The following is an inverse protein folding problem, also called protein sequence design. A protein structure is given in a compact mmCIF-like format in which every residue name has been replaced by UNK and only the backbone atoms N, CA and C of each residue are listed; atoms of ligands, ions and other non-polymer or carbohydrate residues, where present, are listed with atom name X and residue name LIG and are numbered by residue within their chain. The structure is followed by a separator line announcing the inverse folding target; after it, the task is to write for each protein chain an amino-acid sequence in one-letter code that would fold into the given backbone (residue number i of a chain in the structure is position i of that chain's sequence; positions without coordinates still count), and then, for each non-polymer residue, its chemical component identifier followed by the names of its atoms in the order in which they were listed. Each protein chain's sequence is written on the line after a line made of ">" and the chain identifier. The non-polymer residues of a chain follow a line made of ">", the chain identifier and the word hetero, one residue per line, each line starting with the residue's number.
data_IF_630819929450
#
_entry.id   IF_630819929450
#
_cell.length_a   1.000
_cell.length_b   1.000
_cell.length_c   1.000
_cell.angle_alpha   90.00
_cell.angle_beta   90.00
_cell.angle_gamma   90.00
#
_symmetry.space_group_name_H-M   'P 1'
#
loop_
_entity.id
_entity.type
_entity.pdbx_description
1 polymer ?
#
# COMPACT_ATOMS: atom_id res chain seq x y z
N UNK A 1 3.94 -5.29 -27.37
CA UNK A 1 3.31 -6.16 -26.21
C UNK A 1 3.01 -4.94 -25.16
N UNK A 2 2.09 -5.34 -24.35
CA UNK A 2 1.86 -4.57 -23.19
C UNK A 2 2.82 -4.44 -22.19
N UNK A 3 2.99 -3.46 -21.60
CA UNK A 3 3.76 -3.40 -20.56
C UNK A 3 3.35 -4.31 -19.19
N UNK A 4 4.19 -4.79 -18.96
CA UNK A 4 3.81 -5.44 -16.89
C UNK A 4 3.65 -4.63 -16.02
N UNK A 5 2.56 -4.89 -15.31
CA UNK A 5 2.15 -3.61 -14.66
C UNK A 5 2.86 -4.07 -12.82
N UNK A 6 3.15 -3.26 -12.36
CA UNK A 6 3.26 -3.15 -11.02
C UNK A 6 2.07 -2.17 -10.44
N UNK A 7 1.66 -2.42 -9.17
CA UNK A 7 0.62 -1.63 -7.88
C UNK A 7 2.01 -1.33 -6.91
N UNK A 8 1.74 0.15 -6.85
CA UNK A 8 2.57 1.11 -6.13
C UNK A 8 1.92 1.64 -4.38
N UNK A 9 2.33 0.96 -3.48
CA UNK A 9 1.56 1.92 -2.45
C UNK A 9 2.24 2.78 -2.57
N UNK A 10 1.00 3.99 -2.51
CA UNK A 10 1.03 5.40 -2.47
C UNK A 10 0.46 6.38 -1.66
N UNK A 11 1.45 6.90 -1.33
CA UNK A 11 0.70 7.60 0.11
C UNK A 11 0.36 8.94 -0.53
N UNK A 12 1.43 9.59 -1.50
CA UNK A 12 1.60 10.56 -2.35
C UNK A 12 2.21 11.84 -1.69
N UNK A 13 3.00 11.00 -0.18
CA UNK A 13 4.68 11.76 0.04
C UNK A 13 5.14 11.60 -1.19
N UNK A 14 6.59 12.64 -0.91
CA UNK A 14 7.59 12.64 -1.99
C UNK A 14 8.06 11.28 -2.44
N UNK A 15 8.46 10.44 -1.15
CA UNK A 15 9.59 9.54 -1.55
C UNK A 15 8.62 8.43 -2.33
N UNK A 16 7.40 8.35 -2.38
CA UNK A 16 6.53 7.28 -3.05
C UNK A 16 5.96 8.24 -4.31
N UNK A 17 5.82 9.58 -4.35
CA UNK A 17 6.03 10.09 -5.89
C UNK A 17 7.10 9.74 -6.57
N UNK A 18 8.40 9.44 -6.02
CA UNK A 18 9.80 9.17 -6.44
C UNK A 18 9.70 8.10 -6.99
N UNK A 19 9.58 7.12 -6.95
CA UNK A 19 9.45 5.95 -6.88
C UNK A 19 8.76 5.77 -8.05
N UNK A 20 7.57 6.26 -8.76
CA UNK A 20 6.86 6.14 -10.16
C UNK A 20 8.05 6.39 -11.41
N UNK A 21 8.70 7.59 -11.48
CA UNK A 21 9.30 7.51 -12.37
C UNK A 21 10.58 6.16 -12.12
N UNK A 22 11.61 6.24 -11.22
CA UNK A 22 12.06 5.21 -11.04
C UNK A 22 11.78 4.03 -11.53
N UNK A 23 10.85 3.23 -11.53
CA UNK A 23 10.04 1.87 -11.55
C UNK A 23 9.69 2.11 -13.24
N UNK A 24 9.41 3.19 -13.98
CA UNK A 24 9.76 3.05 -15.30
C UNK A 24 11.02 2.79 -16.01
N UNK A 25 11.63 3.86 -15.28
CA UNK A 25 13.17 3.98 -15.97
C UNK A 25 13.90 2.64 -15.68
N UNK A 26 13.85 1.99 -14.45
CA UNK A 26 14.37 0.94 -13.94
C UNK A 26 14.14 -0.77 -14.59
N UNK A 27 13.28 -0.82 -14.64
CA UNK A 27 11.82 -1.87 -14.91
C UNK A 27 11.19 -2.13 -16.04
N UNK A 28 10.62 -0.75 -16.69
CA UNK A 28 10.06 -0.93 -17.82
C UNK A 28 8.03 -1.15 -17.67
N UNK A 29 8.42 -0.93 -16.03
CA UNK A 29 6.52 -1.09 -15.52
C UNK A 29 5.81 -0.09 -16.18
N UNK A 30 4.66 -0.02 -16.55
CA UNK A 30 3.57 0.51 -16.01
C UNK A 30 3.08 0.64 -15.04
N UNK A 31 3.05 1.75 -14.34
CA UNK A 31 3.06 2.23 -12.77
C UNK A 31 1.37 2.40 -12.49
N UNK A 32 0.44 1.49 -11.67
CA UNK A 32 -0.20 1.85 -11.42
C UNK A 32 -0.76 2.37 -9.75
N UNK A 33 -0.66 3.29 -9.31
CA UNK A 33 -0.48 3.91 -7.85
C UNK A 33 -2.10 3.27 -7.27
N UNK A 34 -1.80 3.14 -5.92
CA UNK A 34 -2.87 2.67 -5.21
C UNK A 34 -3.03 3.07 -3.77
N UNK A 35 -3.71 4.12 -3.62
CA UNK A 35 -4.42 4.52 -1.94
C UNK A 35 -4.72 3.86 -0.87
N UNK A 36 -4.56 3.60 0.00
CA UNK A 36 -5.60 2.84 0.81
C UNK A 36 -6.15 3.82 1.97
N UNK A 37 -7.24 4.17 2.04
CA UNK A 37 -7.78 5.04 2.87
C UNK A 37 -8.38 4.23 4.35
N UNK A 38 -7.61 4.66 5.35
CA UNK A 38 -8.07 3.86 6.45
C UNK A 38 -8.55 5.03 7.19
N UNK A 39 -9.14 6.41 6.81
CA UNK A 39 -9.78 7.61 7.53
C UNK A 39 -8.52 8.74 7.87
N UNK A 40 -7.66 8.61 7.17
CA UNK A 40 -6.90 9.51 6.81
C UNK A 40 -7.65 11.27 5.91
N UNK A 41 -8.78 11.36 5.61
CA UNK A 41 -9.43 12.64 5.07
C UNK A 41 -8.79 13.19 4.34
N UNK A 42 -8.23 14.46 4.60
CA UNK A 42 -7.97 15.79 3.77
C UNK A 42 -6.52 15.22 2.84
N UNK A 43 -5.58 14.26 3.39
CA UNK A 43 -4.32 13.82 2.31
C UNK A 43 -4.86 13.36 1.21
N UNK A 44 -6.43 12.75 0.96
CA UNK A 44 -6.43 12.24 -0.43
C UNK A 44 -6.63 13.50 -1.23
N UNK A 45 -6.73 14.50 -0.96
CA UNK A 45 -6.80 15.55 -2.37
C UNK A 45 -5.86 16.38 -2.97
N UNK A 46 -6.05 16.21 -4.33
CA UNK A 46 -5.15 16.27 -5.34
C UNK A 46 -3.99 15.31 -5.64
N UNK A 47 -4.49 14.22 -5.11
CA UNK A 47 -3.44 12.55 -5.31
C UNK A 47 -3.40 12.11 -6.30
N UNK A 48 -4.70 12.12 -7.20
CA UNK A 48 -4.91 11.36 -8.30
C UNK A 48 -4.00 12.35 -9.58
N UNK A 49 -4.45 13.74 -9.52
CA UNK A 49 -3.57 14.64 -10.22
C UNK A 49 -1.58 14.58 -10.14
N UNK A 50 -1.43 14.50 -8.96
CA UNK A 50 -0.16 13.97 -8.65
C UNK A 50 0.50 12.88 -9.02
N UNK A 51 -0.15 11.84 -8.78
CA UNK A 51 0.21 10.41 -9.24
C UNK A 51 0.29 10.61 -11.14
N UNK A 52 -0.96 11.16 -11.69
CA UNK A 52 -0.69 10.97 -12.90
C UNK A 52 0.44 11.73 -14.14
N UNK A 53 0.62 12.92 -12.72
CA UNK A 53 1.36 14.29 -13.45
C UNK A 53 2.73 13.56 -13.09
N UNK A 54 3.06 12.45 -11.96
CA UNK A 54 4.18 11.50 -11.85
C UNK A 54 4.78 10.55 -13.05
N UNK A 55 4.03 10.40 -13.96
CA UNK A 55 3.63 9.44 -15.30
C UNK A 55 3.18 8.04 -14.25
N UNK A 56 2.11 7.93 -13.50
CA UNK A 56 1.57 6.83 -13.36
C UNK A 56 0.16 6.84 -14.45
N UNK A 57 0.24 5.55 -14.51
CA UNK A 57 -0.88 5.16 -15.61
C UNK A 57 -2.09 5.10 -14.85
N UNK A 58 -2.32 5.27 -13.61
CA UNK A 58 -3.84 4.63 -12.99
C UNK A 58 -3.39 5.30 -11.31
N UNK A 59 -4.39 5.75 -10.75
CA UNK A 59 -4.74 5.83 -9.11
C UNK A 59 -6.17 5.20 -8.82
N UNK A 60 -5.86 3.98 -7.63
CA UNK A 60 -6.70 3.72 -7.20
C UNK A 60 -7.26 4.57 -5.98
N UNK A 61 -7.61 4.78 -5.14
CA UNK A 61 -8.66 5.10 -4.00
C UNK A 61 -9.40 4.01 -3.13
N UNK A 62 -9.21 3.01 -2.01
CA UNK A 62 -9.96 1.71 -1.89
C UNK A 62 -10.19 2.67 -0.07
N UNK A 63 -11.07 2.78 0.22
CA UNK A 63 -11.81 3.03 1.34
C UNK A 63 -11.65 2.03 1.89
N UNK A 64 -11.14 1.77 2.78
CA UNK A 64 -11.18 0.84 4.11
C UNK A 64 -12.06 0.63 5.69
N UNK A 65 -12.14 2.20 5.62
CA UNK A 65 -11.96 2.47 6.86
C UNK A 65 -14.00 1.74 7.42
N UNK A 66 -14.29 1.36 6.60
CA UNK A 66 -15.41 0.28 7.45
C UNK A 66 -14.95 -1.07 7.96
N UNK A 67 -13.84 -1.85 7.25
CA UNK A 67 -13.52 -2.54 7.50
C UNK A 67 -12.61 -2.66 8.69
N UNK A 68 -11.31 -1.50 8.53
CA UNK A 68 -10.59 -1.45 9.18
C UNK A 68 -11.30 -1.28 10.86
N UNK A 69 -12.15 -0.50 11.00
CA UNK A 69 -12.64 -0.33 12.39
C UNK A 69 -13.00 -1.70 13.07
N UNK A 70 -13.91 -2.20 11.98
CA UNK A 70 -14.65 -3.67 12.34
C UNK A 70 -14.11 -5.01 12.47
N UNK A 71 -12.84 -4.83 11.54
CA UNK A 71 -12.02 -6.15 11.44
C UNK A 71 -10.57 -5.85 12.00
N UNK A 72 -10.41 -4.94 12.37
CA UNK A 72 -9.03 -4.65 12.76
C UNK A 72 -8.73 -3.94 14.35
N UNK A 73 -9.77 -2.35 14.26
CA UNK A 73 -9.13 -2.06 15.59
C UNK A 73 -10.14 -2.44 16.88
N UNK A 74 -11.66 -2.86 16.20
CA UNK A 74 -12.17 -3.60 17.39
C UNK A 74 -11.81 -4.61 17.90
N UNK A 75 -11.45 -5.84 17.54
CA UNK A 75 -10.89 -6.84 18.14
C UNK A 75 -9.76 -6.80 18.90
N UNK A 76 -8.92 -5.78 18.36
CA UNK A 76 -7.68 -5.26 19.34
C UNK A 76 -8.03 -4.07 20.68
N UNK A 77 -9.16 -3.81 20.13
CA UNK A 77 -9.99 -2.59 21.90
C UNK A 77 -10.22 -4.07 22.83
N UNK A 78 -11.32 -4.87 21.92
CA UNK A 78 -11.78 -6.10 22.81
C UNK A 78 -10.98 -7.16 23.66
N UNK A 79 -9.59 -7.11 22.90
CA UNK A 79 -8.51 -7.87 23.29
C UNK A 79 -7.78 -7.36 24.73
N UNK A 80 -8.31 -6.03 24.26
CA UNK A 80 -6.86 -4.87 25.73
C UNK A 80 -5.48 -4.78 25.07
N UNK A 81 -5.28 -5.25 23.38
CA UNK A 81 -4.63 -5.57 22.49
C UNK A 81 -3.00 -3.96 22.82
N UNK A 82 -2.23 -4.05 24.14
CA UNK A 82 -1.41 -2.57 24.15
C UNK A 82 -0.09 -3.53 24.00
N UNK A 83 0.97 -2.85 23.10
CA UNK A 83 2.46 -3.82 23.13
C UNK A 83 3.02 -2.84 24.13
N UNK A 84 3.57 -3.54 25.32
CA UNK A 84 4.18 -2.88 26.75
C UNK A 84 3.65 -1.84 27.28
N UNK A 85 2.45 -1.88 27.45
CA UNK A 85 1.60 -0.71 27.88
C UNK A 85 1.51 0.96 27.62
N UNK A 86 1.49 0.89 26.34
CA UNK A 86 2.05 2.16 25.85
C UNK A 86 1.44 2.21 24.09
N UNK A 87 2.17 1.06 23.67
CA UNK A 87 1.64 1.21 22.31
C UNK A 87 0.43 0.37 21.85
N UNK A 88 -0.62 1.40 20.92
CA UNK A 88 -1.65 0.91 20.83
C UNK A 88 -1.83 0.42 19.47
N UNK A 89 -0.73 0.03 18.79
CA UNK A 89 -0.79 -0.71 17.45
C UNK A 89 -1.25 -0.23 16.18
N UNK A 90 -1.77 0.91 16.10
CA UNK A 90 -2.37 1.53 14.60
C UNK A 90 -1.71 0.96 13.86
N UNK A 91 -0.44 1.73 13.18
CA UNK A 91 0.39 1.12 12.29
C UNK A 91 0.23 -0.77 12.00
N UNK A 92 0.62 -0.75 13.29
CA UNK A 92 1.06 -2.21 12.91
C UNK A 92 0.10 -3.24 12.36
N UNK A 93 -1.58 -2.72 12.77
CA UNK A 93 -3.03 -3.49 12.09
C UNK A 93 -3.44 -2.71 10.71
N UNK A 94 -3.21 -1.52 10.56
CA UNK A 94 -3.38 -0.72 9.56
C UNK A 94 -2.42 -1.86 8.26
N UNK A 95 -1.28 -1.86 8.29
CA UNK A 95 -0.12 -2.45 7.26
C UNK A 95 -0.51 -3.58 6.75
N UNK A 96 -1.18 -4.75 7.57
CA UNK A 96 -2.05 -5.94 6.58
C UNK A 96 -3.08 -5.53 5.79
N UNK A 97 -4.30 -4.74 6.08
CA UNK A 97 -5.22 -4.09 5.72
C UNK A 97 -4.62 -3.58 4.13
N UNK A 98 -4.14 -2.39 4.51
CA UNK A 98 -3.46 -1.98 3.26
C UNK A 98 -3.12 -2.97 2.42
N UNK A 99 -2.01 -3.66 2.84
CA UNK A 99 -1.36 -5.07 1.87
C UNK A 99 -2.60 -5.83 1.25
N UNK A 100 -3.47 -6.36 1.95
CA UNK A 100 -4.60 -6.88 1.28
C UNK A 100 -5.37 -6.09 0.25
N UNK A 101 -5.69 -4.78 0.60
CA UNK A 101 -6.30 -4.00 -0.66
C UNK A 101 -5.25 -3.82 -2.02
N UNK A 102 -3.84 -3.76 -1.68
CA UNK A 102 -2.92 -3.94 -2.96
C UNK A 102 -2.85 -5.58 -3.65
N UNK A 103 -2.90 -6.30 -2.86
CA UNK A 103 -2.87 -7.87 -3.46
C UNK A 103 -4.23 -7.74 -4.60
N UNK A 104 -5.15 -7.19 -3.87
CA UNK A 104 -7.06 -7.32 -4.46
C UNK A 104 -6.75 -6.30 -5.70
N UNK A 105 -6.13 -5.07 -5.60
CA UNK A 105 -5.39 -4.50 -6.76
C UNK A 105 -4.95 -4.97 -7.65
N UNK A 106 -3.55 -5.60 -7.36
CA UNK A 106 -2.77 -5.78 -7.80
C UNK A 106 -3.51 -7.71 -9.24
N UNK A 107 -3.97 -7.87 -8.79
CA UNK A 107 -5.07 -9.37 -9.30
C UNK A 107 -5.63 -8.25 -9.99
N UNK A 108 -6.35 -7.66 -9.77
CA UNK A 108 -7.49 -6.86 -10.64
C UNK A 108 -6.81 -6.07 -12.15
N UNK A 109 -5.81 -5.70 -12.00
CA UNK A 109 -4.93 -5.24 -12.80
C UNK A 109 -3.77 -6.24 -13.47
N UNK A 110 -3.88 -7.69 -13.50
CA UNK A 110 -3.10 -8.11 -13.82
C UNK A 110 -1.87 -8.13 -13.31
N UNK A 111 -1.28 -7.34 -12.64
CA UNK A 111 0.63 -6.54 -12.24
C UNK A 111 1.20 -7.74 -11.57
N UNK A 112 2.18 -7.77 -11.82
CA UNK A 112 3.62 -9.38 -11.90
C UNK A 112 4.44 -8.18 -10.93
N UNK A 113 4.11 -7.37 -10.43
CA UNK A 113 4.70 -6.87 -9.06
C UNK A 113 4.24 -6.18 -7.89
N UNK A 114 3.94 -5.59 -6.71
CA UNK A 114 3.80 -4.75 -5.96
C UNK A 114 4.97 -3.96 -5.29
N UNK A 115 5.11 -2.60 -5.37
CA UNK A 115 5.86 -1.94 -4.83
C UNK A 115 6.03 -0.80 -3.71
N UNK A 116 6.53 -0.77 -2.97
CA UNK A 116 6.26 -0.18 -1.29
C UNK A 116 7.56 0.45 -0.98
N UNK A 117 7.52 2.06 -0.29
CA UNK A 117 8.07 3.30 -0.02
C UNK A 117 8.82 2.57 1.33
N UNK A 118 8.09 1.72 2.12
CA UNK A 118 8.88 1.71 2.97
C UNK A 118 10.11 1.30 3.55
N UNK A 119 11.03 1.75 4.24
CA UNK A 119 12.23 1.36 4.41
C UNK A 119 12.47 0.06 5.59
N UNK A 120 14.16 -0.41 5.77
CA UNK A 120 14.24 -1.41 6.14
C UNK A 120 14.34 -1.16 7.46
N UNK A 121 14.82 -0.21 7.99
CA UNK A 121 14.61 0.35 9.29
C UNK A 121 13.35 0.20 10.49
N UNK A 122 12.81 0.24 10.02
CA UNK A 122 11.79 0.35 10.56
C UNK A 122 10.68 -1.71 10.54
N UNK A 123 9.54 -1.26 11.16
CA UNK A 123 8.77 -2.87 11.00
C UNK A 123 7.78 -2.47 9.61
N UNK A 124 7.71 -1.78 9.35
CA UNK A 124 6.75 -1.66 7.80
C UNK A 124 6.94 -1.99 7.03
N UNK A 125 8.29 -2.27 6.39
CA UNK A 125 8.87 -3.18 5.38
C UNK A 125 8.38 -4.63 5.40
N UNK A 126 8.70 -5.10 6.67
CA UNK A 126 8.81 -6.42 7.04
C UNK A 126 6.66 -7.04 7.13
N UNK A 127 6.15 -5.81 7.31
CA UNK A 127 4.77 -5.95 7.79
C UNK A 127 3.97 -6.14 6.22
N UNK A 128 4.71 -5.05 5.47
CA UNK A 128 3.65 -5.32 3.84
C UNK A 128 4.40 -6.94 3.33
N UNK A 129 5.95 -6.79 3.34
CA UNK A 129 6.33 -8.30 2.84
C UNK A 129 5.57 -9.59 3.00
N UNK A 130 5.34 -9.41 4.35
CA UNK A 130 4.47 -10.86 4.87
C UNK A 130 3.04 -11.19 4.67
N UNK A 131 2.61 -9.92 4.76
CA UNK A 131 0.78 -9.70 4.22
C UNK A 131 0.79 -10.30 2.63
N UNK A 132 1.65 -9.18 2.13
CA UNK A 132 1.31 -9.70 0.70
C UNK A 132 1.62 -11.17 0.00
N UNK A 133 2.94 -11.56 1.15
CA UNK A 133 3.36 -12.97 0.45
C UNK A 133 2.72 -14.14 1.13
N UNK A 134 1.68 -13.96 1.73
CA UNK A 134 0.94 -14.58 2.58
C UNK A 134 -0.37 -14.61 1.75
N UNK A 135 -0.74 -13.73 0.80
CA UNK A 135 -2.15 -13.24 0.22
C UNK A 135 -1.87 -13.96 -1.17
N UNK A 136 -0.48 -13.54 -1.72
CA UNK A 136 0.15 -13.36 -3.03
C UNK A 136 1.65 -13.83 -3.12
N UNK A 137 2.03 -14.96 -3.22
CA UNK A 137 3.42 -15.64 -2.88
C UNK A 137 4.14 -15.64 -4.13
N UNK A 138 2.93 -15.25 -5.45
CA UNK A 138 3.51 -15.48 -6.73
C UNK A 138 4.18 -14.11 -7.16
N UNK A 139 3.66 -13.16 -6.56
CA UNK A 139 3.87 -11.59 -6.87
C UNK A 139 5.18 -11.29 -6.17
N UNK A 140 5.99 -10.60 -7.18
CA UNK A 140 7.34 -9.79 -6.81
C UNK A 140 6.89 -8.51 -6.05
N UNK A 141 7.87 -8.52 -5.17
CA UNK A 141 8.32 -7.71 -4.44
C UNK A 141 9.11 -6.76 -4.38
N UNK A 142 8.83 -5.32 -4.74
CA UNK A 142 10.05 -4.57 -4.85
C UNK A 142 9.96 -3.46 -3.44
N UNK A 143 10.96 -3.03 -3.00
CA UNK A 143 11.16 -2.20 -1.62
C UNK A 143 12.43 -1.38 -1.91
#
# INVERSE_FOLDING_TARGET
>A
MSKEKVVLAYSGGLDTTAIIPWLKETYDYDVVCCCVDCGQGEELDGLEERALYSGASKLYIEDITDDFCENYIMPCVQADAVYENKYLLGTSMARPGIAAKLVEVARKENAVAICHGATGKGNDQIRFELGIKALAPDLKIIA
#
